data_IF_881665109510
#
_entry.id   IF_881665109510
#
_cell.length_a   1.000
_cell.length_b   1.000
_cell.length_c   1.000
_cell.angle_alpha   90.00
_cell.angle_beta   90.00
_cell.angle_gamma   90.00
#
_symmetry.space_group_name_H-M   'P 1'
#
loop_
_entity.id
_entity.type
_entity.pdbx_description
1 polymer ?
#
# COMPACT_ATOMS: atom_id res chain seq x y z
N UNK A 1 -3.63 17.20 3.78
CA UNK A 1 -2.87 16.41 3.63
C UNK A 1 -3.99 15.24 3.24
N UNK A 2 -3.25 15.07 1.84
CA UNK A 2 -3.89 14.09 0.68
C UNK A 2 -4.11 13.38 1.40
N UNK A 3 -4.86 12.67 0.77
CA UNK A 3 -5.24 11.03 1.79
C UNK A 3 -4.37 10.23 0.68
N UNK A 4 -3.82 9.50 2.20
CA UNK A 4 -2.30 8.81 1.48
C UNK A 4 -3.02 7.41 0.57
N UNK A 5 -4.07 7.14 1.27
CA UNK A 5 -5.15 5.99 -0.05
C UNK A 5 -6.52 5.70 0.85
N UNK A 6 -7.54 5.85 -0.26
CA UNK A 6 -8.59 5.64 0.12
C UNK A 6 -8.93 4.07 0.00
N UNK A 7 -9.86 3.10 0.98
CA UNK A 7 -10.55 1.97 1.43
C UNK A 7 -11.93 1.64 0.96
N UNK A 8 -12.22 2.87 1.04
CA UNK A 8 -13.37 3.17 1.01
C UNK A 8 -14.47 3.11 -0.32
N UNK A 9 -14.15 1.90 -1.29
CA UNK A 9 -14.09 1.94 -2.82
C UNK A 9 -15.00 0.85 -3.09
N UNK A 10 -15.03 0.40 -4.11
CA UNK A 10 -15.53 -1.00 -4.67
C UNK A 10 -14.46 -2.51 -4.19
N UNK A 11 -14.87 -3.14 -3.92
CA UNK A 11 -14.11 -4.34 -3.99
C UNK A 11 -14.26 -5.46 -5.05
N UNK A 12 -15.13 -5.32 -5.95
CA UNK A 12 -15.58 -6.42 -6.52
C UNK A 12 -14.81 -6.77 -7.74
N UNK A 13 -14.49 -8.02 -7.61
CA UNK A 13 -13.54 -8.23 -9.10
C UNK A 13 -14.44 -8.07 -10.44
N UNK A 14 -12.97 -7.32 -10.70
CA UNK A 14 -14.17 -7.16 -12.82
C UNK A 14 -14.30 -5.68 -13.03
N UNK A 15 -14.89 -5.06 -11.34
CA UNK A 15 -15.74 -3.76 -12.17
C UNK A 15 -14.59 -2.78 -12.30
N UNK A 16 -14.81 -2.06 -13.08
CA UNK A 16 -14.56 -0.49 -13.40
C UNK A 16 -14.01 0.28 -12.37
N UNK A 17 -14.87 0.28 -11.07
CA UNK A 17 -14.80 1.13 -10.25
C UNK A 17 -13.89 0.23 -8.64
N UNK A 18 -13.27 -0.93 -8.99
CA UNK A 18 -12.27 -2.04 -8.47
C UNK A 18 -11.62 -0.49 -7.75
N UNK A 19 -11.38 -0.48 -6.49
CA UNK A 19 -9.90 0.63 -5.72
C UNK A 19 -10.25 1.74 -6.60
N UNK A 20 -11.43 1.97 -7.37
CA UNK A 20 -11.44 3.47 -7.60
C UNK A 20 -12.37 4.31 -6.59
N UNK A 21 -12.05 5.19 -5.47
CA UNK A 21 -12.33 6.08 -4.59
C UNK A 21 -13.08 6.91 -4.73
N UNK A 22 -12.93 7.63 -6.37
CA UNK A 22 -13.25 8.86 -6.68
C UNK A 22 -14.64 8.33 -7.78
N UNK A 23 -14.75 7.71 -7.92
CA UNK A 23 -15.93 6.46 -9.25
C UNK A 23 -16.93 7.43 -9.15
N UNK A 24 -17.83 8.28 -10.20
CA UNK A 24 -18.99 8.93 -10.06
C UNK A 24 -20.64 7.78 -9.99
N UNK A 25 -20.09 6.22 -10.18
CA UNK A 25 -21.01 5.86 -10.05
C UNK A 25 -21.04 5.33 -8.70
N UNK A 26 -20.80 5.92 -7.54
CA UNK A 26 -20.85 5.47 -6.13
C UNK A 26 -22.28 6.50 -5.67
N UNK A 27 -22.66 5.79 -5.51
CA UNK A 27 -24.16 6.26 -4.29
C UNK A 27 -24.04 6.27 -3.09
N UNK A 28 -23.75 7.08 -2.15
CA UNK A 28 -23.85 7.12 -0.76
C UNK A 28 -24.71 8.37 -0.03
N UNK A 29 -24.99 8.10 0.98
CA UNK A 29 -25.71 6.92 1.60
C UNK A 29 -26.61 6.26 0.56
N UNK A 30 -26.77 4.89 0.71
CA UNK A 30 -27.80 4.17 0.10
C UNK A 30 -28.40 3.00 0.96
N UNK A 31 -29.61 3.05 0.70
CA UNK A 31 -30.38 2.36 2.10
C UNK A 31 -31.08 0.50 1.64
N UNK A 32 -30.66 0.53 0.91
CA UNK A 32 -31.17 -0.95 0.41
C UNK A 32 -30.81 -1.79 1.68
N UNK A 33 -29.64 -1.62 2.40
CA UNK A 33 -29.66 -2.80 3.15
C UNK A 33 -30.01 -2.67 4.79
N UNK A 34 -30.83 -1.88 4.65
CA UNK A 34 -31.35 -1.41 5.73
C UNK A 34 -30.53 0.18 7.25
N UNK A 35 -29.11 0.20 6.44
CA UNK A 35 -28.25 0.90 7.02
C UNK A 35 -27.59 2.20 6.10
N UNK A 36 -26.86 3.02 6.00
CA UNK A 36 -26.13 4.09 5.16
C UNK A 36 -25.15 2.94 4.88
N UNK A 37 -25.04 2.74 3.46
CA UNK A 37 -24.10 1.88 2.34
C UNK A 37 -23.69 2.84 1.43
N UNK A 38 -22.22 2.65 1.46
CA UNK A 38 -21.37 2.68 -0.18
C UNK A 38 -22.16 1.87 -1.32
N UNK A 39 -23.00 2.78 -2.40
CA UNK A 39 -23.22 1.65 -3.36
C UNK A 39 -22.85 1.68 -4.36
N UNK A 40 -21.90 1.11 -5.69
CA UNK A 40 -21.51 0.80 -6.21
C UNK A 40 -22.37 0.50 -7.72
N UNK A 41 -22.97 2.00 -8.78
CA UNK A 41 -23.98 1.21 -9.88
C UNK A 41 -23.42 1.01 -10.95
N UNK A 42 -21.98 0.68 -10.91
CA UNK A 42 -21.06 0.04 -12.35
C UNK A 42 -21.13 -1.61 -12.15
N UNK A 43 -20.75 -2.12 -10.67
CA UNK A 43 -21.38 -3.29 -10.18
C UNK A 43 -22.57 -4.16 -9.62
N UNK A 44 -23.26 -2.79 -9.05
CA UNK A 44 -24.17 -3.01 -8.15
C UNK A 44 -23.69 -3.61 -6.70
N UNK A 45 -22.82 -3.61 -6.46
CA UNK A 45 -22.11 -4.17 -5.19
C UNK A 45 -22.20 -3.18 -3.97
N UNK A 46 -22.43 -3.76 -2.78
CA UNK A 46 -22.44 -2.99 -1.44
C UNK A 46 -20.66 -3.00 -0.55
N UNK A 47 -19.94 -2.63 -1.00
CA UNK A 47 -18.69 -2.68 -0.59
C UNK A 47 -18.60 -2.22 1.08
N UNK A 48 -18.01 -3.19 1.73
CA UNK A 48 -17.62 -2.69 3.31
C UNK A 48 -17.01 -1.38 3.45
N UNK A 49 -17.61 -0.66 4.05
CA UNK A 49 -16.99 0.40 4.97
C UNK A 49 -16.08 0.37 6.09
N UNK A 50 -15.22 1.02 6.01
CA UNK A 50 -14.50 1.34 6.93
C UNK A 50 -14.59 2.57 8.18
N UNK A 51 -14.67 2.98 9.11
CA UNK A 51 -14.39 3.87 9.65
C UNK A 51 -13.16 4.69 9.76
N UNK A 52 -13.22 5.59 8.71
CA UNK A 52 -11.72 6.37 7.99
C UNK A 52 -11.29 6.85 9.58
N UNK A 53 -11.53 7.52 10.35
CA UNK A 53 -11.29 8.54 11.36
C UNK A 53 -10.62 7.56 12.15
N UNK A 54 -11.38 5.98 12.58
CA UNK A 54 -10.36 5.49 13.58
C UNK A 54 -9.04 4.43 12.78
N UNK A 55 -9.39 4.58 11.54
CA UNK A 55 -8.16 3.41 10.30
C UNK A 55 -7.20 4.48 10.13
N UNK A 56 -7.59 5.48 9.53
CA UNK A 56 -6.67 6.79 8.85
C UNK A 56 -5.38 6.73 10.41
N UNK A 57 -5.66 6.85 11.65
CA UNK A 57 -4.28 7.77 12.73
C UNK A 57 -3.48 5.98 12.51
N UNK A 58 -4.23 4.41 12.95
CA UNK A 58 -4.13 3.70 13.46
C UNK A 58 -3.00 2.97 11.89
N UNK A 59 -3.22 3.40 10.54
CA UNK A 59 -2.25 3.41 9.92
C UNK A 59 -1.47 3.92 9.61
N UNK A 60 -1.31 5.52 9.53
CA UNK A 60 -0.43 5.95 10.14
C UNK A 60 0.66 5.77 11.24
N UNK A 61 0.50 5.16 12.15
CA UNK A 61 1.13 4.93 13.38
C UNK A 61 2.00 3.47 12.83
N UNK A 62 1.73 3.04 12.24
CA UNK A 62 1.84 1.66 11.80
C UNK A 62 2.80 1.61 10.75
N UNK A 63 2.82 2.36 9.73
CA UNK A 63 3.47 2.96 8.26
C UNK A 63 4.93 3.50 9.59
N UNK A 64 4.20 4.67 9.81
CA UNK A 64 5.47 5.92 10.76
C UNK A 64 6.37 5.20 11.48
N UNK A 65 6.09 3.77 12.56
CA UNK A 65 6.86 2.84 13.00
C UNK A 65 7.41 2.11 12.31
N UNK A 66 7.06 1.11 11.27
CA UNK A 66 7.66 0.85 10.26
C UNK A 66 8.73 1.12 9.70
N UNK A 67 8.30 2.51 9.30
CA UNK A 67 9.55 2.95 8.45
C UNK A 67 10.67 3.68 9.50
N UNK A 68 10.22 4.08 10.42
CA UNK A 68 11.21 3.91 11.69
C UNK A 68 12.08 2.66 12.09
N UNK A 69 11.88 1.93 12.17
CA UNK A 69 12.31 0.39 12.19
C UNK A 69 12.98 -0.12 11.51
N UNK A 70 12.66 0.38 9.82
CA UNK A 70 13.50 -0.11 8.88
C UNK A 70 14.28 0.54 7.91
N UNK A 71 13.46 1.88 7.73
CA UNK A 71 14.29 2.85 7.03
C UNK A 71 13.63 2.66 5.46
N UNK A 72 12.72 2.31 4.95
CA UNK A 72 12.44 1.91 3.59
C UNK A 72 11.92 3.36 3.17
N UNK A 73 11.35 4.10 3.98
CA UNK A 73 10.50 5.42 3.71
C UNK A 73 10.15 6.15 4.44
N UNK A 74 9.96 7.64 4.50
CA UNK A 74 10.16 9.18 5.60
C UNK A 74 9.04 8.21 6.20
N UNK A 75 9.42 8.34 7.67
CA UNK A 75 8.11 7.90 8.73
C UNK A 75 7.14 9.48 8.70
N UNK A 76 7.08 10.43 8.15
CA UNK A 76 6.34 11.65 8.14
C UNK A 76 5.40 11.53 6.85
N UNK A 77 6.41 11.89 5.83
CA UNK A 77 5.63 12.43 4.08
C UNK A 77 5.37 10.64 3.23
N UNK A 78 6.02 9.37 4.15
CA UNK A 78 6.09 8.60 3.56
C UNK A 78 6.58 7.86 2.05
N UNK A 79 7.72 9.29 1.61
CA UNK A 79 8.32 9.38 0.24
C UNK A 79 9.34 8.43 0.83
N UNK A 80 9.70 7.81 -0.99
CA UNK A 80 11.17 6.76 -0.40
C UNK A 80 12.26 7.25 -1.36
N UNK A 81 12.40 8.97 -1.48
CA UNK A 81 13.52 9.49 -1.69
C UNK A 81 14.32 9.72 -0.57
N UNK A 82 15.13 9.04 -0.28
CA UNK A 82 15.89 9.80 1.28
C UNK A 82 17.62 9.45 0.92
N UNK A 83 18.19 9.82 1.73
CA UNK A 83 19.42 9.93 1.83
C UNK A 83 20.31 9.22 2.76
N UNK A 84 21.47 8.98 3.14
CA UNK A 84 22.63 9.08 4.50
C UNK A 84 23.17 10.48 4.77
N UNK A 85 22.43 10.30 5.83
CA UNK A 85 22.58 11.86 7.03
C UNK A 85 23.34 11.71 7.52
N UNK A 86 24.74 11.59 7.23
CA UNK A 86 25.71 10.90 8.49
C UNK A 86 25.95 9.72 9.69
N UNK A 87 25.88 10.40 10.79
CA UNK A 87 25.90 8.89 12.25
C UNK A 87 25.30 9.75 13.06
N UNK A 88 24.50 9.30 13.99
CA UNK A 88 24.41 9.95 14.91
C UNK A 88 25.85 9.29 15.68
N UNK A 89 26.22 10.25 17.32
CA UNK A 89 27.09 9.74 18.53
C UNK A 89 27.05 8.07 18.34
N UNK A 90 26.32 7.33 18.49
CA UNK A 90 26.46 5.82 18.83
C UNK A 90 26.78 5.39 17.24
N UNK A 91 27.51 5.93 16.67
CA UNK A 91 27.65 5.39 15.19
C UNK A 91 26.59 4.70 14.23
N UNK A 92 25.66 4.62 14.67
CA UNK A 92 24.34 4.01 13.74
C UNK A 92 24.45 5.22 12.17
N UNK A 93 23.31 4.50 11.21
CA UNK A 93 23.31 5.49 9.89
C UNK A 93 22.01 6.11 10.34
N UNK A 94 22.33 7.58 10.07
CA UNK A 94 21.07 8.12 9.80
C UNK A 94 20.36 8.38 8.54
N UNK A 95 18.97 8.61 8.23
CA UNK A 95 18.45 8.81 6.80
C UNK A 95 17.55 10.34 7.23
N UNK A 96 18.01 11.14 5.89
CA UNK A 96 17.15 12.02 6.07
C UNK A 96 16.13 12.39 4.77
N UNK A 97 15.04 12.20 4.44
CA UNK A 97 14.07 12.60 3.23
C UNK A 97 14.27 13.55 3.27
N UNK A 98 14.56 13.60 1.60
CA UNK A 98 14.77 15.15 0.58
C UNK A 98 13.63 15.98 0.17
N UNK A 99 12.45 14.89 0.55
CA UNK A 99 11.07 15.80 0.57
C UNK A 99 10.92 17.25 1.60
N UNK A 100 10.03 16.32 2.78
CA UNK A 100 10.15 17.21 4.15
C UNK A 100 11.31 17.28 4.70
N UNK A 101 12.72 17.33 4.65
CA UNK A 101 13.71 17.04 5.46
C UNK A 101 14.01 16.27 6.59
N UNK A 102 12.94 15.86 7.07
CA UNK A 102 13.30 15.14 8.45
C UNK A 102 14.59 14.37 8.34
N UNK A 103 14.98 13.97 9.55
CA UNK A 103 15.67 13.09 10.05
C UNK A 103 15.34 11.65 11.16
N UNK A 104 16.10 10.60 10.31
CA UNK A 104 16.00 9.71 11.69
C UNK A 104 16.69 8.43 11.65
N UNK A 105 16.82 7.66 12.81
CA UNK A 105 17.94 6.19 12.32
C UNK A 105 16.89 5.18 12.60
N UNK A 106 17.07 4.17 11.59
CA UNK A 106 16.15 3.14 11.61
C UNK A 106 17.06 2.29 12.81
N UNK A 107 15.72 1.49 13.86
CA UNK A 107 16.15 0.72 14.92
C UNK A 107 17.02 -0.54 14.29
N UNK A 108 16.48 -0.92 13.19
CA UNK A 108 17.43 -1.77 12.43
C UNK A 108 17.84 -1.16 11.62
N UNK A 109 19.73 -1.22 11.50
CA UNK A 109 20.53 -1.39 10.29
C UNK A 109 19.92 -2.41 9.28
N UNK A 110 20.23 -2.38 8.03
CA UNK A 110 19.14 -2.82 6.96
C UNK A 110 19.63 -4.38 7.44
N UNK A 111 18.82 -5.38 7.12
CA UNK A 111 18.29 -6.55 7.95
C UNK A 111 19.10 -7.21 8.98
N UNK A 112 17.72 -6.75 10.08
CA UNK A 112 17.65 -7.95 11.34
C UNK A 112 18.12 -9.55 10.38
N UNK A 113 19.18 -10.28 11.23
CA UNK A 113 19.23 -11.59 10.48
C UNK A 113 18.00 -12.07 10.39
N UNK A 114 17.33 -12.80 9.37
CA UNK A 114 15.96 -13.34 8.90
C UNK A 114 16.29 -14.71 10.21
N UNK A 115 15.54 -14.86 11.34
CA UNK A 115 16.37 -15.75 11.86
C UNK A 115 15.51 -16.93 11.49
N UNK A 116 16.54 -18.10 11.53
CA UNK A 116 15.69 -19.23 10.21
C UNK A 116 14.52 -19.57 10.75
N UNK A 117 13.06 -19.54 10.09
CA UNK A 117 12.14 -20.06 10.05
C UNK A 117 11.70 -21.35 10.52
N UNK A 118 10.93 -21.34 11.88
CA UNK A 118 10.59 -22.96 12.14
C UNK A 118 9.83 -23.57 11.42
N UNK A 119 8.86 -23.09 10.87
CA UNK A 119 7.82 -23.73 10.00
C UNK A 119 7.44 -22.85 8.86
N UNK A 120 7.62 -22.93 7.27
CA UNK A 120 7.22 -22.24 6.61
C UNK A 120 6.06 -22.72 6.17
N UNK A 121 5.05 -21.74 5.83
CA UNK A 121 3.80 -21.96 5.39
C UNK A 121 3.72 -21.32 4.44
N UNK A 122 3.38 -21.74 2.63
CA UNK A 122 3.13 -20.87 1.76
C UNK A 122 1.20 -20.78 1.53
N UNK A 123 0.87 -19.64 1.22
CA UNK A 123 -0.65 -19.28 0.97
C UNK A 123 -0.49 -18.50 -0.26
N UNK A 124 -1.00 -18.88 -1.70
CA UNK A 124 -1.63 -18.78 -2.76
C UNK A 124 -2.79 -17.28 -1.97
N UNK A 125 -2.43 -16.04 -2.38
CA UNK A 125 -3.73 -14.66 -2.47
C UNK A 125 -3.68 -14.59 -4.09
N UNK A 126 -5.28 -14.79 -4.32
CA UNK A 126 -5.40 -13.78 -5.59
C UNK A 126 -5.94 -12.22 -5.08
N UNK A 127 -5.16 -11.66 -6.41
CA UNK A 127 -5.20 -10.13 -5.53
C UNK A 127 -6.47 -9.70 -6.47
N UNK A 128 -7.70 -9.22 -6.27
CA UNK A 128 -8.91 -8.64 -7.08
C UNK A 128 -7.83 -7.42 -7.74
N UNK A 129 -7.72 -7.67 -9.05
CA UNK A 129 -6.56 -6.86 -9.87
C UNK A 129 -7.15 -6.63 -11.39
N UNK A 130 -7.51 -5.39 -11.91
CA UNK A 130 -7.97 -5.28 -13.40
C UNK A 130 -6.65 -4.92 -14.24
N UNK A 131 -6.26 -6.20 -14.47
CA UNK A 131 -5.79 -6.24 -15.91
C UNK A 131 -6.23 -5.72 -16.98
N UNK A 132 -5.55 -5.45 -18.19
CA UNK A 132 -5.56 -5.16 -19.10
C UNK A 132 -6.11 -6.06 -20.31
N UNK A 133 -6.59 -7.73 -19.42
CA UNK A 133 -7.29 -8.45 -20.26
C UNK A 133 -8.89 -9.00 -19.16
N UNK A 134 -9.71 -9.77 -19.62
CA UNK A 134 -10.46 -10.10 -19.02
C UNK A 134 -9.85 -11.37 -18.54
N UNK A 135 -9.77 -11.88 -17.08
CA UNK A 135 -9.54 -12.76 -16.78
C UNK A 135 -7.98 -12.84 -16.32
N UNK A 136 -7.28 -12.07 -16.33
CA UNK A 136 -6.11 -11.68 -15.87
C UNK A 136 -6.05 -11.81 -14.26
N UNK A 137 -4.98 -12.38 -14.00
CA UNK A 137 -5.19 -12.97 -12.47
C UNK A 137 -3.49 -12.12 -11.70
N UNK A 138 -4.18 -11.08 -10.47
CA UNK A 138 -2.55 -11.12 -9.79
C UNK A 138 -2.34 -12.05 -8.97
N UNK A 139 -1.37 -13.35 -8.60
CA UNK A 139 -1.55 -14.14 -7.62
C UNK A 139 -0.03 -13.43 -6.94
N UNK A 140 -0.53 -13.53 -5.92
CA UNK A 140 0.65 -13.27 -4.62
C UNK A 140 1.01 -14.38 -3.67
N UNK A 141 2.08 -15.01 -3.81
CA UNK A 141 2.78 -15.87 -3.01
C UNK A 141 2.97 -15.40 -1.89
N UNK A 142 2.56 -16.09 -0.63
CA UNK A 142 2.77 -15.29 0.49
C UNK A 142 3.24 -16.67 1.24
N UNK A 143 4.63 -16.17 1.67
CA UNK A 143 5.29 -17.04 2.57
C UNK A 143 5.66 -16.70 3.72
N UNK A 144 5.07 -17.49 5.12
CA UNK A 144 5.59 -17.01 6.20
C UNK A 144 6.02 -18.28 7.54
N UNK A 145 6.74 -17.43 8.11
CA UNK A 145 6.92 -18.55 9.59
C UNK A 145 4.96 -18.79 10.48
N UNK A 146 4.62 -19.73 10.22
CA UNK A 146 3.40 -19.87 10.71
C UNK A 146 3.55 -20.37 12.40
N UNK A 147 4.48 -20.32 12.65
CA UNK A 147 4.89 -20.39 14.55
C UNK A 147 4.87 -18.98 14.94
N UNK A 148 5.80 -18.03 14.26
CA UNK A 148 6.57 -17.04 14.69
C UNK A 148 5.12 -15.66 13.69
N UNK A 149 4.66 -15.91 13.11
CA UNK A 149 3.80 -14.74 12.45
C UNK A 149 5.00 -13.96 10.90
N UNK A 150 5.83 -14.23 11.09
CA UNK A 150 6.77 -13.23 10.25
C UNK A 150 6.78 -14.06 8.93
N UNK A 151 6.39 -12.82 7.95
CA UNK A 151 6.17 -12.87 6.55
C UNK A 151 8.14 -13.04 6.08
N UNK A 152 8.13 -13.95 5.08
CA UNK A 152 9.71 -14.45 4.96
C UNK A 152 9.81 -14.11 3.81
N UNK A 153 9.14 -14.35 2.65
CA UNK A 153 9.12 -14.13 1.43
C UNK A 153 7.21 -13.26 0.78
N UNK A 154 7.12 -12.49 0.01
CA UNK A 154 6.41 -12.22 -1.32
C UNK A 154 6.66 -12.05 -2.08
N UNK A 155 5.56 -12.98 -3.32
CA UNK A 155 6.17 -12.63 -4.46
C UNK A 155 4.45 -12.59 -5.09
N UNK A 156 4.74 -12.03 -6.46
CA UNK A 156 3.65 -11.96 -7.19
C UNK A 156 4.27 -12.28 -8.81
N UNK A 157 3.39 -13.11 -9.35
CA UNK A 157 3.50 -13.63 -10.85
C UNK A 157 3.65 -12.38 -11.82
N UNK A 158 4.45 -11.58 -11.62
CA UNK A 158 4.78 -10.16 -12.45
C UNK A 158 5.00 -10.46 -13.88
N UNK A 159 3.80 -9.84 -14.38
CA UNK A 159 3.33 -10.25 -15.26
C UNK A 159 3.85 -8.97 -16.79
N UNK A 160 4.86 -9.34 -18.26
CA UNK A 160 4.75 -8.40 -18.44
C UNK A 160 3.43 -7.22 -19.45
N UNK A 161 2.54 -7.62 -19.05
CA UNK A 161 1.31 -7.10 -20.21
C UNK A 161 1.33 -6.05 -19.33
N UNK A 162 1.17 -4.86 -19.80
CA UNK A 162 0.68 -3.21 -19.69
C UNK A 162 -0.40 -3.42 -18.75
N UNK A 163 -0.44 -2.60 -17.25
CA UNK A 163 -1.82 -2.56 -16.70
C UNK A 163 -2.50 -1.33 -17.13
N UNK A 164 -3.89 -1.67 -17.37
CA UNK A 164 -4.76 -1.03 -18.15
C UNK A 164 -4.97 0.35 -17.27
N UNK A 165 -5.51 1.42 -17.71
CA UNK A 165 -5.52 2.74 -17.34
C UNK A 165 -5.83 3.31 -16.54
N UNK A 166 -7.24 2.47 -15.50
CA UNK A 166 -7.51 2.94 -14.71
C UNK A 166 -7.02 2.51 -13.42
N UNK A 167 -5.95 1.44 -12.99
CA UNK A 167 -5.51 1.09 -11.98
C UNK A 167 -3.82 1.70 -12.05
N UNK A 168 -3.53 2.75 -12.91
CA UNK A 168 -2.18 3.45 -12.97
C UNK A 168 -2.28 4.53 -11.52
N UNK A 169 -2.02 4.04 -10.06
CA UNK A 169 -1.74 4.90 -9.23
C UNK A 169 -0.34 5.34 -9.90
N UNK A 170 -0.57 6.75 -10.46
CA UNK A 170 0.27 7.91 -10.23
C UNK A 170 1.41 7.78 -8.99
N UNK A 171 2.18 7.08 -8.68
CA UNK A 171 3.76 7.26 -7.97
C UNK A 171 3.84 8.95 -8.17
N UNK A 172 3.44 9.62 -7.45
CA UNK A 172 3.78 11.16 -7.46
C UNK A 172 4.96 11.16 -6.54
N UNK A 173 6.01 9.77 -7.07
CA UNK A 173 7.74 10.30 -6.53
C UNK A 173 8.36 10.87 -7.44
N UNK A 174 8.33 12.68 -7.31
CA UNK A 174 9.25 12.98 -7.94
C UNK A 174 8.71 13.46 -9.86
N UNK A 175 7.56 14.16 -10.05
CA UNK A 175 7.56 14.97 -11.24
C UNK A 175 8.95 15.80 -11.51
N UNK A 176 10.08 15.60 -11.62
CA UNK A 176 10.81 16.65 -11.87
C UNK A 176 10.72 16.59 -13.60
N UNK A 177 10.53 17.87 -14.49
CA UNK A 177 10.16 18.25 -15.38
C UNK A 177 10.94 17.53 -16.42
N UNK A 178 10.16 17.52 -16.98
CA UNK A 178 10.51 17.50 -18.93
C UNK A 178 9.40 17.98 -19.96
N UNK A 179 10.42 19.25 -20.12
CA UNK A 179 9.84 19.37 -21.08
C UNK A 179 9.58 21.45 -21.23
N UNK A 180 10.72 22.32 -21.53
CA UNK A 180 11.03 23.16 -22.30
C UNK A 180 11.25 22.53 -23.70
N UNK A 181 10.83 22.50 -24.27
CA UNK A 181 11.38 23.36 -25.77
C UNK A 181 9.70 23.34 -26.54
#
# INVERSE_FOLDING_TARGET
>A
MDTLFTINACKTFGCRNLGLPSAAEYHFPNFRLGYPALYCAACGSYPPLFNEREFRPWLAAYLADHARRYGYFCPVCYQRDIIRYGRNPQGTQRLQCRHCKKVWTPKFPHIAPIEAPRRICSVPLIAPFQGNAAGQKLYFLLSFDAVRGNVIHLTSNFTPFAVGESLRYRWRGGQADRGGD
#
